data_IF_283490259539
#
_entry.id   IF_283490259539
#
_cell.length_a   1.000
_cell.length_b   1.000
_cell.length_c   1.000
_cell.angle_alpha   90.00
_cell.angle_beta   90.00
_cell.angle_gamma   90.00
#
_symmetry.space_group_name_H-M   'P 1'
#
loop_
_entity.id
_entity.type
_entity.pdbx_description
1 polymer ?
#
# COMPACT_ATOMS: atom_id res chain seq x y z
N UNK A 1 -5.37 -22.87 -6.49
CA UNK A 1 -6.07 -21.97 -5.37
C UNK A 1 -4.81 -20.88 -4.58
N UNK A 2 -3.92 -20.25 -5.15
CA UNK A 2 -3.10 -20.15 -3.90
C UNK A 2 -2.93 -18.31 -4.43
N UNK A 3 -2.92 -17.61 -5.53
CA UNK A 3 -3.13 -16.76 -6.11
C UNK A 3 -4.10 -15.78 -5.21
N UNK A 4 -5.48 -16.20 -4.83
CA UNK A 4 -6.23 -15.30 -4.54
C UNK A 4 -6.15 -14.61 -3.01
N UNK A 5 -5.16 -15.87 -2.04
CA UNK A 5 -4.74 -15.62 -0.66
C UNK A 5 -3.75 -14.59 -0.42
N UNK A 6 -2.71 -14.75 -1.73
CA UNK A 6 -1.79 -13.64 -1.93
C UNK A 6 -2.05 -12.34 -2.53
N UNK A 7 -3.50 -12.02 -2.61
CA UNK A 7 -3.52 -11.02 -3.37
C UNK A 7 -4.39 -10.30 -1.76
N UNK A 8 -5.22 -11.07 -1.60
CA UNK A 8 -5.81 -10.16 -0.27
C UNK A 8 -4.86 -9.84 0.78
N UNK A 9 -3.69 -10.81 1.39
CA UNK A 9 -2.63 -10.30 1.87
C UNK A 9 -1.80 -9.08 1.34
N UNK A 10 -1.66 -9.12 -0.10
CA UNK A 10 -0.77 -7.73 -0.37
C UNK A 10 -2.13 -6.58 -0.47
N UNK A 11 -2.86 -6.34 -0.51
CA UNK A 11 -3.98 -5.71 -0.54
C UNK A 11 -4.27 -5.02 0.76
N UNK A 12 -4.59 -6.02 2.03
CA UNK A 12 -4.39 -5.81 3.65
C UNK A 12 -3.41 -5.10 4.20
N UNK A 13 -2.35 -5.76 3.76
CA UNK A 13 -0.79 -4.68 4.13
C UNK A 13 -0.85 -3.52 3.80
N UNK A 14 -1.05 -3.49 2.25
CA UNK A 14 -1.02 -1.89 1.73
C UNK A 14 -1.89 -1.47 2.68
N UNK A 15 -3.05 -1.51 2.82
CA UNK A 15 -4.39 -0.54 3.50
C UNK A 15 -3.68 -0.11 5.15
N UNK A 16 -3.12 -1.61 5.62
CA UNK A 16 -3.16 -1.72 6.84
C UNK A 16 -2.19 -0.37 7.25
N UNK A 17 -0.58 -0.28 6.56
CA UNK A 17 0.76 0.35 6.61
C UNK A 17 -0.39 1.86 6.44
N UNK A 18 -1.06 2.21 5.23
CA UNK A 18 -1.47 3.98 5.28
C UNK A 18 -1.98 3.87 5.84
N UNK A 19 -3.07 3.41 6.60
CA UNK A 19 -4.17 3.66 7.34
C UNK A 19 -3.55 3.60 9.08
N UNK A 20 -2.31 2.75 9.38
CA UNK A 20 -1.49 3.34 10.82
C UNK A 20 -0.92 4.65 10.21
N UNK A 21 0.05 4.94 9.03
CA UNK A 21 0.54 6.01 9.10
C UNK A 21 -0.31 7.56 9.72
N UNK A 22 -1.90 7.38 8.90
CA UNK A 22 -2.58 8.61 9.09
C UNK A 22 -2.58 8.23 10.38
N UNK A 23 -2.96 7.17 11.69
CA UNK A 23 -3.27 7.06 12.97
C UNK A 23 -2.20 7.70 13.56
N UNK A 24 -1.00 7.74 13.02
CA UNK A 24 0.27 8.11 13.93
C UNK A 24 -0.33 9.56 13.86
N UNK A 25 -0.24 10.47 12.28
CA UNK A 25 -0.35 11.73 12.48
C UNK A 25 -1.50 12.05 13.16
N UNK A 26 -2.55 11.90 13.46
CA UNK A 26 -4.02 11.78 14.19
C UNK A 26 -3.40 11.33 15.53
N UNK A 27 -2.51 10.51 15.91
CA UNK A 27 -2.12 10.29 17.55
C UNK A 27 -0.94 11.68 17.46
N UNK A 28 -0.59 12.07 17.34
CA UNK A 28 0.37 13.80 17.33
C UNK A 28 -0.36 14.80 17.32
N UNK A 29 -1.76 14.90 16.42
CA UNK A 29 -1.90 15.82 16.55
C UNK A 29 -2.95 15.99 17.92
N UNK A 30 -3.42 15.05 18.48
CA UNK A 30 -4.35 15.08 19.94
C UNK A 30 -3.32 15.14 21.21
N UNK A 31 -2.03 14.85 20.67
CA UNK A 31 -0.90 14.99 21.65
C UNK A 31 -0.24 16.29 22.11
N UNK A 32 0.24 17.18 20.76
CA UNK A 32 1.01 18.65 20.33
C UNK A 32 -0.72 19.16 21.09
N UNK A 33 -1.41 19.15 21.08
CA UNK A 33 -3.00 20.66 21.36
C UNK A 33 -3.47 21.07 20.64
N UNK A 34 -2.31 21.86 19.52
CA UNK A 34 -2.71 22.72 18.17
C UNK A 34 -3.47 22.03 17.33
N UNK A 35 -4.12 22.90 17.00
CA UNK A 35 -5.05 23.28 15.62
C UNK A 35 -3.34 22.89 14.72
N UNK A 36 -3.33 21.69 14.08
CA UNK A 36 -1.70 21.37 13.30
C UNK A 36 -1.97 21.39 11.85
N UNK A 37 -2.88 23.07 11.43
CA UNK A 37 -2.81 23.28 10.11
C UNK A 37 -1.90 23.83 9.39
N UNK A 38 -0.27 23.58 10.12
CA UNK A 38 0.55 23.80 9.44
C UNK A 38 1.90 22.52 10.03
N UNK A 39 1.08 21.35 11.01
CA UNK A 39 2.02 20.37 10.80
C UNK A 39 1.03 19.14 11.16
N UNK A 40 -0.15 18.82 11.03
CA UNK A 40 -0.71 17.62 10.19
C UNK A 40 -0.57 17.52 8.57
N UNK A 41 -0.35 15.94 8.23
CA UNK A 41 0.23 16.12 7.22
C UNK A 41 -1.18 16.25 6.61
N UNK A 42 -2.25 16.84 6.75
CA UNK A 42 -3.45 16.72 5.94
C UNK A 42 -3.24 17.96 5.03
N UNK A 43 -3.52 17.69 3.78
CA UNK A 43 -3.50 18.58 2.73
C UNK A 43 -3.83 19.90 2.39
N UNK A 44 -4.89 20.12 3.50
CA UNK A 44 -5.78 21.13 4.01
C UNK A 44 -7.19 20.60 3.69
N UNK A 45 -7.40 19.90 3.61
CA UNK A 45 -8.72 19.16 3.52
C UNK A 45 -9.47 17.87 4.04
N UNK A 46 -11.45 17.83 4.26
CA UNK A 46 -11.39 16.72 5.19
C UNK A 46 -11.13 15.31 4.79
N UNK A 47 -11.12 15.02 3.63
CA UNK A 47 -11.08 13.61 3.00
C UNK A 47 -9.48 13.25 2.81
N UNK A 48 -8.42 13.64 3.32
CA UNK A 48 -6.69 13.45 3.54
C UNK A 48 -6.78 11.75 3.78
N UNK A 49 -7.08 11.99 4.73
CA UNK A 49 -6.82 10.47 5.52
C UNK A 49 -7.05 9.36 4.25
N UNK A 50 -8.89 10.04 3.87
CA UNK A 50 -9.61 8.44 3.35
C UNK A 50 -9.18 8.35 1.95
N UNK A 51 -8.57 9.66 1.00
CA UNK A 51 -7.80 9.54 0.06
C UNK A 51 -6.57 8.82 0.02
N UNK A 52 -5.78 9.46 0.86
CA UNK A 52 -4.38 8.74 1.10
C UNK A 52 -4.64 6.74 1.37
N UNK A 53 -5.58 6.34 1.70
CA UNK A 53 -6.37 5.15 2.18
C UNK A 53 -6.91 4.51 0.72
N UNK A 54 -7.48 5.20 -0.06
CA UNK A 54 -8.17 4.72 -1.34
C UNK A 54 -6.97 4.72 -2.20
N UNK A 55 -5.90 5.69 -2.47
CA UNK A 55 -4.63 5.94 -3.57
C UNK A 55 -3.45 4.78 -3.07
N UNK A 56 -3.64 4.65 -1.54
CA UNK A 56 -2.71 3.02 -1.30
C UNK A 56 -3.51 2.06 -1.95
N UNK A 57 -4.29 1.85 -1.77
CA UNK A 57 -5.36 0.07 -2.23
C UNK A 57 -5.30 0.19 -4.07
N UNK A 58 -5.67 1.82 -4.16
CA UNK A 58 -5.62 1.61 -5.77
C UNK A 58 -4.05 1.43 -6.30
N UNK A 59 -3.60 1.68 -6.22
CA UNK A 59 -1.63 1.81 -6.34
C UNK A 59 -1.49 -0.17 -6.03
N UNK A 60 -1.95 -0.40 -5.02
CA UNK A 60 -1.67 -2.06 -4.92
C UNK A 60 -2.90 -2.83 -5.48
N UNK A 61 -3.64 -2.25 -6.55
CA UNK A 61 -4.68 -2.94 -7.13
C UNK A 61 -4.12 -3.05 -8.56
N UNK A 62 -4.06 -2.26 -9.02
CA UNK A 62 -2.93 -2.02 -10.08
C UNK A 62 -1.57 -2.36 -10.47
N UNK A 63 -0.73 -2.36 -9.11
CA UNK A 63 0.17 -3.18 -9.01
C UNK A 63 0.03 -4.82 -9.48
N UNK A 64 -0.79 -5.22 -8.48
CA UNK A 64 -0.80 -6.23 -9.00
C UNK A 64 -1.51 -6.90 -10.20
N UNK A 65 -2.42 -6.01 -11.15
CA UNK A 65 -3.13 -6.33 -12.23
C UNK A 65 -2.07 -5.92 -13.49
N UNK A 66 -1.28 -5.14 -13.45
CA UNK A 66 -0.03 -5.03 -14.49
C UNK A 66 1.47 -5.66 -14.22
N UNK A 67 1.48 -6.05 -13.35
CA UNK A 67 3.38 -6.88 -12.76
C UNK A 67 3.03 -8.24 -12.31
N UNK A 68 2.01 -8.47 -11.96
CA UNK A 68 2.13 -10.35 -11.51
C UNK A 68 2.45 -10.84 -12.89
N UNK A 69 2.03 -10.38 -13.85
CA UNK A 69 2.34 -11.36 -15.00
C UNK A 69 3.94 -11.30 -15.56
N UNK A 70 4.50 -10.04 -15.80
CA UNK A 70 5.55 -9.57 -15.80
C UNK A 70 7.00 -10.20 -14.79
N UNK A 71 6.36 -10.38 -13.24
CA UNK A 71 7.08 -11.05 -12.40
C UNK A 71 7.06 -12.80 -12.88
N UNK A 72 5.89 -13.27 -13.27
CA UNK A 72 5.48 -14.89 -13.39
C UNK A 72 6.79 -14.89 -14.44
N UNK A 73 6.54 -14.34 -15.25
CA UNK A 73 7.59 -14.77 -16.74
C UNK A 73 9.30 -14.36 -15.93
N UNK A 74 9.56 -13.71 -15.58
CA UNK A 74 10.41 -13.46 -14.60
C UNK A 74 10.97 -14.51 -13.88
N UNK A 75 9.93 -15.30 -12.88
CA UNK A 75 10.40 -16.21 -12.28
C UNK A 75 10.66 -17.44 -13.37
N UNK A 76 9.91 -17.93 -14.21
CA UNK A 76 9.94 -18.90 -15.24
C UNK A 76 11.33 -19.14 -15.71
N UNK A 77 11.64 -17.65 -16.34
CA UNK A 77 12.86 -17.59 -16.57
C UNK A 77 14.36 -18.06 -16.15
N UNK A 78 14.34 -17.41 -15.13
CA UNK A 78 15.37 -17.95 -13.51
C UNK A 78 14.65 -19.65 -13.23
N UNK A 79 14.22 -19.99 -13.02
CA UNK A 79 13.48 -21.42 -13.27
C UNK A 79 13.90 -22.11 -14.59
N UNK A 80 14.27 -21.91 -15.47
CA UNK A 80 14.88 -22.22 -16.52
C UNK A 80 16.18 -22.32 -17.43
N UNK A 81 16.84 -21.26 -16.52
CA UNK A 81 18.38 -21.55 -16.57
C UNK A 81 18.72 -22.52 -15.50
N UNK A 82 18.33 -22.22 -14.12
CA UNK A 82 18.61 -22.95 -13.27
C UNK A 82 18.54 -25.06 -13.47
N UNK A 83 17.62 -25.07 -15.01
CA UNK A 83 17.21 -26.45 -15.18
C UNK A 83 18.91 -27.04 -16.50
N UNK A 84 19.13 -25.89 -17.09
CA UNK A 84 20.08 -26.00 -17.88
C UNK A 84 21.56 -25.99 -17.42
N UNK A 85 21.52 -25.66 -16.17
CA UNK A 85 22.93 -25.86 -15.51
C UNK A 85 23.11 -26.88 -14.73
#
# INVERSE_FOLDING_TARGET
NGRGWLNLFVLSICLAFSALYELFEWGVAVATGDSAESFLGTQGYVWDTQSDMAFALLGAILSLVIFSNLHDQQLQSFRSQEKVN
#
